data_IF_419119057071
#
_entry.id   IF_419119057071
#
_cell.length_a   1.000
_cell.length_b   1.000
_cell.length_c   1.000
_cell.angle_alpha   90.00
_cell.angle_beta   90.00
_cell.angle_gamma   90.00
#
_symmetry.space_group_name_H-M   'P 1'
#
loop_
_entity.id
_entity.type
_entity.pdbx_description
1 polymer ?
#
# COMPACT_ATOMS: atom_id res chain seq x y z
N UNK A 1 10.11 0.05 11.32
CA UNK A 1 9.16 0.25 10.62
C UNK A 1 9.79 1.39 9.43
N UNK A 2 9.04 1.66 8.04
CA UNK A 2 9.52 2.21 6.93
C UNK A 2 8.24 2.43 6.30
N UNK A 3 8.48 3.59 5.58
CA UNK A 3 7.36 4.01 4.65
C UNK A 3 8.26 5.05 3.60
N UNK A 4 7.89 4.84 2.31
CA UNK A 4 8.53 5.17 1.16
C UNK A 4 7.58 5.48 0.34
N UNK A 5 7.52 6.49 -0.42
CA UNK A 5 7.18 7.05 -1.38
C UNK A 5 8.19 7.18 -2.47
N UNK A 6 7.73 6.83 -4.01
CA UNK A 6 8.50 6.59 -5.09
C UNK A 6 7.97 7.61 -6.07
N UNK A 7 8.22 8.65 -6.64
CA UNK A 7 7.63 9.68 -8.02
C UNK A 7 8.77 8.78 -9.11
N UNK A 8 7.46 8.83 -10.05
CA UNK A 8 7.88 8.10 -11.00
C UNK A 8 7.27 9.24 -12.35
N UNK A 9 8.40 9.57 -13.12
CA UNK A 9 7.55 10.36 -14.70
C UNK A 9 8.00 9.60 -15.48
N UNK A 10 6.35 9.67 -16.67
CA UNK A 10 6.62 8.61 -18.14
C UNK A 10 7.07 9.40 -18.89
N UNK A 11 8.11 8.18 -19.74
CA UNK A 11 8.48 8.73 -20.62
C UNK A 11 7.74 8.95 -22.19
N UNK A 12 6.71 7.26 -21.92
CA UNK A 12 5.50 7.67 -23.31
C UNK A 12 4.50 7.05 -22.45
N UNK A 13 3.43 7.56 -23.42
CA UNK A 13 1.87 7.61 -23.34
C UNK A 13 1.40 6.08 -23.74
N UNK A 14 0.42 5.74 -22.39
CA UNK A 14 0.15 3.92 -22.91
C UNK A 14 -1.28 3.74 -22.00
N UNK A 15 -1.66 2.54 -21.95
CA UNK A 15 -2.61 1.92 -20.96
C UNK A 15 -1.91 0.30 -20.59
N UNK A 16 -1.91 0.64 -18.99
CA UNK A 16 -1.42 -0.74 -18.58
C UNK A 16 -2.44 -1.61 -17.64
N UNK A 17 -3.02 -2.57 -18.53
CA UNK A 17 -4.27 -3.45 -17.85
C UNK A 17 -4.33 -3.82 -16.56
N UNK A 18 -2.75 -4.09 -15.82
CA UNK A 18 -2.39 -4.41 -14.46
C UNK A 18 -1.30 -3.81 -14.06
N UNK A 19 -1.49 -2.66 -13.65
CA UNK A 19 -0.12 -2.21 -13.14
C UNK A 19 0.12 -2.78 -12.10
N UNK A 20 -0.49 -3.04 -10.52
CA UNK A 20 0.02 -3.38 -10.17
C UNK A 20 0.97 -4.29 -10.06
N UNK A 21 0.34 -5.33 -10.60
CA UNK A 21 1.10 -6.26 -10.83
C UNK A 21 2.30 -6.39 -11.30
N UNK A 22 2.29 -5.75 -12.77
CA UNK A 22 3.58 -5.15 -13.44
C UNK A 22 4.69 -4.60 -12.34
N UNK A 23 4.18 -3.54 -11.46
CA UNK A 23 4.79 -2.89 -10.49
C UNK A 23 5.75 -3.89 -9.35
N UNK A 24 4.51 -4.86 -8.78
CA UNK A 24 4.81 -5.37 -7.61
C UNK A 24 6.33 -6.36 -8.39
N UNK A 25 5.89 -6.91 -9.64
CA UNK A 25 7.46 -7.90 -10.46
C UNK A 25 8.75 -7.03 -10.88
N UNK A 26 8.22 -5.98 -10.82
CA UNK A 26 9.70 -4.35 -11.24
C UNK A 26 10.15 -4.30 -9.53
N UNK A 27 9.17 -4.42 -8.65
CA UNK A 27 10.15 -4.39 -6.93
C UNK A 27 10.67 -5.83 -6.46
N UNK A 28 9.82 -6.79 -7.03
CA UNK A 28 10.50 -7.78 -6.93
C UNK A 28 11.66 -8.25 -7.72
N UNK A 29 12.18 -7.62 -8.48
CA UNK A 29 13.27 -7.89 -9.20
C UNK A 29 14.36 -6.96 -8.45
N UNK A 30 13.85 -5.67 -8.13
CA UNK A 30 14.97 -5.34 -7.57
C UNK A 30 15.76 -5.94 -6.20
N UNK A 31 14.71 -6.10 -5.26
CA UNK A 31 14.75 -7.16 -4.02
C UNK A 31 15.34 -8.28 -4.34
N UNK A 32 15.53 -8.89 -5.38
CA UNK A 32 16.27 -10.19 -5.19
C UNK A 32 17.32 -10.10 -5.87
N UNK A 33 17.96 -9.09 -6.22
CA UNK A 33 19.59 -9.00 -6.63
C UNK A 33 19.99 -8.81 -5.10
N UNK A 34 19.19 -8.84 -3.79
CA UNK A 34 19.66 -8.33 -2.36
C UNK A 34 19.02 -9.64 -1.54
N UNK A 35 18.04 -10.15 -1.70
CA UNK A 35 17.25 -11.16 -0.72
C UNK A 35 17.02 -12.54 -1.55
N UNK A 36 17.40 -13.01 -0.90
CA UNK A 36 16.64 -14.61 -1.04
C UNK A 36 15.10 -14.76 -1.59
N UNK A 37 14.60 -15.19 -2.48
CA UNK A 37 13.17 -15.35 -2.93
C UNK A 37 12.40 -15.48 -2.04
N UNK A 38 13.03 -16.90 -1.07
CA UNK A 38 11.98 -17.25 -0.20
C UNK A 38 11.97 -16.55 0.98
N UNK A 39 13.01 -15.24 1.46
CA UNK A 39 12.39 -14.04 1.89
C UNK A 39 11.48 -13.13 1.54
N UNK A 40 11.23 -13.29 0.19
CA UNK A 40 10.03 -12.49 -0.69
C UNK A 40 8.92 -12.85 -0.55
N UNK A 41 9.13 -14.42 -0.82
CA UNK A 41 7.51 -15.69 -1.18
C UNK A 41 7.54 -16.44 -0.73
N UNK A 42 8.51 -16.91 0.23
CA UNK A 42 8.66 -18.17 1.12
C UNK A 42 7.14 -17.79 2.44
N UNK A 43 7.58 -19.04 3.27
CA UNK A 43 6.76 -19.24 4.47
C UNK A 43 6.92 -17.66 5.33
N UNK A 44 8.09 -17.34 5.38
CA UNK A 44 9.00 -16.62 6.45
C UNK A 44 9.01 -15.11 5.66
N UNK A 45 8.19 -14.68 4.33
CA UNK A 45 8.30 -13.44 4.04
C UNK A 45 8.11 -12.55 4.72
N UNK A 46 9.23 -11.82 4.56
CA UNK A 46 9.05 -10.30 4.76
C UNK A 46 7.85 -9.59 4.18
N UNK A 47 7.02 -9.11 5.23
CA UNK A 47 5.76 -8.64 5.16
C UNK A 47 6.27 -6.70 4.97
N UNK A 48 5.40 -6.42 3.69
CA UNK A 48 5.21 -5.19 3.50
C UNK A 48 4.22 -5.50 2.30
N UNK A 49 4.05 -3.99 2.10
CA UNK A 49 2.85 -3.51 1.43
C UNK A 49 3.02 -2.70 0.29
N UNK A 50 2.66 -2.88 -1.14
CA UNK A 50 2.70 -1.65 -2.20
C UNK A 50 1.54 -0.76 -2.21
N UNK A 51 0.99 0.25 -2.78
CA UNK A 51 -0.09 1.00 -3.21
C UNK A 51 0.09 0.27 -4.73
N UNK A 52 -1.14 0.86 -5.03
CA UNK A 52 -1.28 0.90 -6.76
C UNK A 52 -0.68 1.95 -7.02
N UNK A 53 -0.44 2.20 -8.51
CA UNK A 53 0.13 3.35 -8.82
C UNK A 53 -1.16 4.96 -8.85
N UNK A 54 -0.67 5.92 -8.46
CA UNK A 54 -1.37 6.77 -8.11
C UNK A 54 -0.79 7.88 -9.12
N UNK A 55 -2.07 8.91 -10.05
CA UNK A 55 -1.43 10.23 -10.67
C UNK A 55 -1.14 11.17 -9.26
N UNK A 56 -0.03 11.78 -10.07
CA UNK A 56 0.56 12.74 -8.54
C UNK A 56 -0.17 14.18 -8.62
N UNK A 57 -1.32 14.01 -9.45
CA UNK A 57 -2.03 15.85 -9.92
C UNK A 57 -3.45 15.28 -8.95
N UNK A 58 -4.02 14.09 -8.85
CA UNK A 58 -5.00 14.02 -8.14
C UNK A 58 -5.29 12.92 -7.15
N UNK A 59 -4.64 12.37 -7.02
CA UNK A 59 -4.23 11.27 -5.96
C UNK A 59 -5.27 10.21 -6.64
N UNK A 60 -5.50 9.78 -7.59
CA UNK A 60 -6.07 8.33 -8.10
C UNK A 60 -5.46 7.31 -8.76
N UNK A 61 -5.78 6.53 -8.39
CA UNK A 61 -5.20 5.56 -8.87
C UNK A 61 -4.97 5.09 -10.50
N UNK A 62 -4.22 4.96 -11.50
CA UNK A 62 -4.32 5.19 -12.72
C UNK A 62 -3.59 3.79 -13.22
N UNK A 63 -4.79 3.39 -14.74
CA UNK A 63 -3.74 2.59 -15.48
C UNK A 63 -3.74 3.03 -16.77
N UNK A 64 -4.17 4.37 -17.16
CA UNK A 64 -3.67 4.97 -18.55
C UNK A 64 -2.56 6.15 -18.14
N UNK A 65 -1.67 6.47 -18.60
CA UNK A 65 -0.54 6.65 -18.50
C UNK A 65 -0.08 7.90 -19.64
N UNK A 66 0.31 8.93 -19.33
CA UNK A 66 0.77 10.36 -19.93
C UNK A 66 1.89 10.71 -20.40
N UNK A 67 2.68 10.84 -21.42
CA UNK A 67 4.36 11.47 -21.61
C UNK A 67 4.28 12.40 -20.91
N UNK A 68 5.45 12.34 -19.79
CA UNK A 68 6.04 13.69 -18.99
C UNK A 68 4.97 13.95 -17.99
N UNK A 69 3.71 12.89 -17.68
CA UNK A 69 3.30 13.20 -16.55
C UNK A 69 3.63 12.35 -15.49
N UNK A 70 3.62 12.89 -14.25
CA UNK A 70 4.00 11.84 -12.96
C UNK A 70 2.99 11.20 -12.12
N UNK A 71 3.49 10.41 -11.82
CA UNK A 71 2.74 9.18 -11.10
C UNK A 71 3.82 8.70 -9.54
N UNK A 72 2.74 8.16 -8.77
CA UNK A 72 3.63 7.46 -7.59
C UNK A 72 3.16 6.24 -6.97
N UNK A 73 4.05 5.39 -6.31
CA UNK A 73 3.63 4.54 -5.34
C UNK A 73 4.13 4.45 -4.20
N UNK A 74 3.66 4.21 -3.04
CA UNK A 74 3.86 3.77 -1.85
C UNK A 74 4.19 2.46 -1.52
N UNK A 75 5.25 2.22 -0.44
CA UNK A 75 5.91 1.20 -0.07
C UNK A 75 5.90 1.31 1.73
N UNK A 76 5.67 0.29 2.27
CA UNK A 76 5.91 0.22 3.33
C UNK A 76 6.04 -1.33 4.41
N UNK A 77 6.74 -1.19 5.49
CA UNK A 77 7.49 -2.02 5.82
C UNK A 77 7.66 -2.35 7.59
N UNK A 78 7.37 -3.23 8.06
CA UNK A 78 8.26 -3.25 9.21
C UNK A 78 9.84 -3.47 9.11
N UNK A 79 10.12 -4.13 8.37
CA UNK A 79 11.51 -4.38 7.80
C UNK A 79 12.22 -2.54 7.34
N UNK A 80 12.88 -2.40 8.47
CA UNK A 80 14.07 -0.97 7.48
C UNK A 80 14.72 -1.48 6.19
N UNK A 81 15.31 -2.72 6.33
CA UNK A 81 16.68 -2.91 5.59
C UNK A 81 15.58 -2.85 3.82
N UNK A 82 14.40 -3.19 4.20
CA UNK A 82 13.70 -3.70 2.60
C UNK A 82 13.54 -1.94 2.16
N UNK A 83 13.46 -0.85 2.76
CA UNK A 83 13.41 0.16 1.90
C UNK A 83 14.84 0.45 1.54
N UNK A 84 15.72 0.56 3.05
CA UNK A 84 17.28 0.63 2.54
C UNK A 84 17.80 0.08 0.70
N UNK A 85 17.73 -1.02 0.76
CA UNK A 85 18.20 -2.12 -0.57
C UNK A 85 17.07 -1.30 -1.99
N UNK A 86 16.07 -1.26 -1.36
CA UNK A 86 14.71 -0.49 -2.32
C UNK A 86 15.85 0.92 -3.11
N UNK A 87 16.20 1.72 -1.92
CA UNK A 87 16.57 2.97 -2.15
C UNK A 87 17.65 3.11 -3.23
N UNK A 88 18.69 2.02 -2.71
CA UNK A 88 19.91 1.70 -3.25
C UNK A 88 19.59 1.40 -5.02
N UNK A 89 18.78 0.55 -5.18
CA UNK A 89 18.54 -0.38 -6.36
C UNK A 89 18.01 0.86 -6.97
N UNK A 90 16.80 1.47 -6.73
CA UNK A 90 16.52 2.40 -7.56
C UNK A 90 17.66 3.75 -7.64
N UNK A 91 18.76 3.77 -7.20
CA UNK A 91 20.22 4.92 -7.19
C UNK A 91 20.75 4.22 -8.80
N UNK A 92 20.80 2.87 -8.53
CA UNK A 92 21.30 2.45 -9.62
C UNK A 92 20.51 2.54 -11.14
N UNK A 93 19.44 2.03 -11.03
CA UNK A 93 18.30 1.82 -11.84
C UNK A 93 17.42 2.82 -11.99
N UNK A 94 17.73 3.68 -12.65
CA UNK A 94 16.87 5.39 -12.95
C UNK A 94 15.33 4.87 -13.47
N UNK A 95 15.62 4.12 -13.99
CA UNK A 95 14.13 3.42 -15.04
C UNK A 95 13.70 2.48 -14.32
N UNK A 96 12.32 2.17 -14.52
CA UNK A 96 11.07 1.30 -14.59
C UNK A 96 10.54 1.20 -15.68
N UNK A 97 10.59 -0.25 -16.42
CA UNK A 97 9.76 -0.64 -17.45
C UNK A 97 8.28 -1.68 -17.18
N UNK A 98 7.35 -0.87 -17.18
CA UNK A 98 6.22 -1.36 -16.18
C UNK A 98 5.38 -1.78 -17.86
N UNK A 99 5.25 -3.06 -18.72
CA UNK A 99 4.82 -3.72 -20.07
C UNK A 99 5.62 -2.74 -21.05
N UNK A 100 5.04 -2.12 -21.68
CA UNK A 100 5.44 -0.90 -22.76
C UNK A 100 6.32 0.45 -22.59
N UNK A 101 5.21 0.86 -21.11
CA UNK A 101 5.65 2.01 -20.51
C UNK A 101 6.80 2.23 -20.01
N UNK A 102 7.71 3.12 -20.23
CA UNK A 102 9.11 3.37 -19.10
C UNK A 102 9.00 4.68 -18.61
N UNK A 103 9.26 4.75 -16.73
CA UNK A 103 9.35 5.48 -16.31
C UNK A 103 10.36 5.75 -15.70
N UNK A 104 11.13 6.76 -15.37
CA UNK A 104 12.41 7.63 -14.83
C UNK A 104 11.97 7.94 -13.28
N UNK A 105 12.67 7.63 -12.40
CA UNK A 105 12.62 7.77 -11.32
C UNK A 105 13.09 9.00 -10.94
N UNK A 106 12.02 9.64 -10.46
CA UNK A 106 12.66 11.46 -10.12
C UNK A 106 12.84 11.28 -9.33
N UNK A 107 12.19 10.99 -8.03
CA UNK A 107 12.29 11.35 -6.64
C UNK A 107 12.00 10.14 -5.76
N UNK A 108 12.53 9.70 -4.79
CA UNK A 108 12.67 8.93 -3.63
C UNK A 108 12.58 9.22 -1.96
N UNK A 109 11.36 9.22 -1.58
CA UNK A 109 11.36 10.02 -0.30
C UNK A 109 10.88 8.97 0.53
N UNK A 110 11.47 8.19 2.12
CA UNK A 110 11.35 7.67 2.87
C UNK A 110 11.72 8.24 4.71
N UNK A 111 10.82 7.52 4.96
CA UNK A 111 11.03 8.04 6.51
C UNK A 111 11.03 6.37 6.78
N UNK A 112 11.66 6.46 8.75
CA UNK A 112 11.96 5.57 9.42
C UNK A 112 11.66 5.74 10.83
N UNK A 113 11.21 7.22 11.29
CA UNK A 113 10.92 7.48 12.30
C UNK A 113 9.60 8.62 12.55
N UNK A 114 8.70 7.79 13.18
CA UNK A 114 6.87 8.35 12.90
C UNK A 114 6.86 8.56 14.37
N UNK A 115 5.83 9.80 14.52
CA UNK A 115 5.31 11.05 15.60
C UNK A 115 3.97 9.98 15.72
N UNK A 116 3.62 8.85 16.86
CA UNK A 116 2.39 8.40 16.56
C UNK A 116 1.78 9.07 17.99
N UNK A 117 0.15 9.42 17.70
CA UNK A 117 -0.46 9.95 18.23
C UNK A 117 -1.98 8.76 18.78
N UNK A 118 -1.91 8.56 19.64
CA UNK A 118 -3.04 7.14 20.09
C UNK A 118 -4.31 7.60 20.24
N UNK A 119 -4.39 8.83 20.64
CA UNK A 119 -5.73 9.49 20.60
C UNK A 119 -6.44 9.54 19.16
N UNK A 120 -5.96 9.44 18.00
CA UNK A 120 -6.23 9.64 16.74
C UNK A 120 -6.23 8.39 16.15
N UNK A 121 -5.53 7.27 16.39
CA UNK A 121 -5.83 5.78 15.89
C UNK A 121 -7.26 5.13 15.62
N UNK A 122 -8.07 5.82 15.44
CA UNK A 122 -9.38 5.30 15.50
C UNK A 122 -10.23 4.99 14.31
N UNK A 123 -9.11 5.33 12.99
CA UNK A 123 -9.44 5.52 11.46
C UNK A 123 -8.41 4.79 10.64
N UNK A 124 -8.90 3.46 9.56
CA UNK A 124 -8.15 3.13 8.26
C UNK A 124 -8.44 3.73 6.84
N UNK A 125 -8.18 4.07 6.57
CA UNK A 125 -8.05 4.27 5.47
C UNK A 125 -7.68 4.16 4.32
N UNK A 126 -8.56 3.10 3.31
CA UNK A 126 -7.99 2.28 2.75
C UNK A 126 -7.66 2.62 1.11
N UNK A 127 -6.00 3.03 0.73
CA UNK A 127 -5.59 3.42 0.21
C UNK A 127 -5.06 2.57 -1.19
N UNK A 128 -5.78 1.11 -1.12
CA UNK A 128 -5.86 0.06 -2.23
C UNK A 128 -7.15 -0.66 -1.78
N UNK A 129 -7.25 -0.95 -2.66
CA UNK A 129 -8.69 -2.43 -2.67
C UNK A 129 -8.08 -3.21 -1.35
N UNK A 130 -9.11 -3.52 -0.13
CA UNK A 130 -8.99 -4.63 0.71
C UNK A 130 -9.98 -5.27 0.29
N UNK A 131 -9.18 -7.08 0.11
CA UNK A 131 -10.39 -7.97 0.03
C UNK A 131 -10.00 -9.19 1.41
N UNK A 132 -10.64 -9.71 1.73
CA UNK A 132 -10.34 -10.92 2.44
C UNK A 132 -10.72 -12.46 1.47
N UNK A 133 -10.20 -13.02 1.63
CA UNK A 133 -10.12 -14.55 1.52
C UNK A 133 -11.26 -15.54 2.55
N UNK A 134 -12.10 -15.85 1.18
CA UNK A 134 -13.00 -16.34 2.16
C UNK A 134 -12.91 -18.56 2.01
N UNK A 135 -12.31 -18.43 0.53
CA UNK A 135 -12.17 -19.55 0.08
C UNK A 135 -11.55 -20.18 -0.72
N UNK A 136 -10.89 -20.80 -1.49
CA UNK A 136 -9.93 -20.97 -2.32
C UNK A 136 -10.66 -20.20 -3.53
N UNK A 137 -11.42 -19.90 -4.53
CA UNK A 137 -11.78 -18.88 -5.11
C UNK A 137 -12.97 -17.68 -4.59
N UNK A 138 -13.47 -17.62 -3.81
CA UNK A 138 -14.38 -16.66 -3.18
C UNK A 138 -13.30 -15.55 -2.09
N UNK A 139 -13.51 -14.34 -2.19
CA UNK A 139 -12.95 -13.33 -1.95
C UNK A 139 -14.85 -12.73 -1.20
N UNK A 140 -14.46 -11.46 0.05
CA UNK A 140 -15.05 -10.54 0.47
C UNK A 140 -14.39 -9.64 0.13
N UNK A 141 -15.15 -8.59 -0.46
CA UNK A 141 -14.63 -7.19 -0.97
C UNK A 141 -15.00 -6.35 0.11
N UNK A 142 -14.84 -6.48 1.17
CA UNK A 142 -15.92 -5.86 2.23
C UNK A 142 -15.13 -5.82 3.40
N UNK A 143 -14.34 -4.67 4.10
CA UNK A 143 -13.72 -4.74 5.78
C UNK A 143 -14.89 -5.65 6.24
N UNK A 144 -14.29 -6.77 7.41
CA UNK A 144 -14.58 -7.10 8.13
C UNK A 144 -13.88 -7.47 9.32
N UNK A 145 -14.11 -6.85 10.28
CA UNK A 145 -13.62 -6.42 11.61
C UNK A 145 -13.09 -7.66 12.09
N UNK A 146 -13.24 -9.03 12.20
CA UNK A 146 -12.92 -10.34 12.70
C UNK A 146 -11.76 -10.51 11.99
N UNK A 147 -11.73 -10.45 10.65
CA UNK A 147 -10.12 -10.24 9.59
C UNK A 147 -9.41 -9.55 9.87
N UNK A 148 -9.65 -8.56 10.14
CA UNK A 148 -8.74 -7.53 10.77
C UNK A 148 -7.89 -7.58 12.03
N UNK A 149 -8.48 -8.26 12.95
CA UNK A 149 -8.61 -8.76 14.56
C UNK A 149 -7.39 -9.48 14.12
N UNK A 150 -8.02 -10.49 13.41
CA UNK A 150 -7.43 -12.14 13.11
C UNK A 150 -5.88 -11.70 12.27
N UNK A 151 -5.82 -10.88 11.43
CA UNK A 151 -4.67 -10.29 10.91
C UNK A 151 -3.81 -10.08 11.58
N UNK A 152 -3.97 -8.57 12.37
CA UNK A 152 -3.43 -8.28 13.87
C UNK A 152 -2.79 -9.32 14.59
N UNK A 153 -4.12 -10.09 15.09
CA UNK A 153 -3.41 -11.12 16.07
C UNK A 153 -2.26 -12.20 15.64
N UNK A 154 -2.25 -12.51 14.06
CA UNK A 154 -1.39 -12.70 13.65
C UNK A 154 0.00 -12.55 13.46
N UNK A 155 0.24 -10.90 13.21
CA UNK A 155 0.94 -9.88 12.88
C UNK A 155 1.80 -9.82 14.60
N UNK A 156 1.06 -9.51 15.25
CA UNK A 156 1.25 -9.63 16.63
C UNK A 156 1.60 -10.19 17.64
N UNK A 157 1.28 -11.52 17.38
CA UNK A 157 0.98 -13.13 17.92
C UNK A 157 0.67 -12.65 19.26
N UNK A 158 -0.64 -12.56 19.61
CA UNK A 158 -1.72 -12.24 20.68
C UNK A 158 -3.16 -11.96 20.18
N UNK A 159 -3.59 -12.07 20.86
CA UNK A 159 -5.26 -11.82 20.49
C UNK A 159 -5.72 -10.55 20.70
N UNK A 160 -6.48 -10.23 19.81
CA UNK A 160 -6.62 -8.43 19.44
C UNK A 160 -8.54 -8.67 19.29
N UNK A 161 -9.10 -7.62 20.33
CA UNK A 161 -10.33 -7.16 20.05
C UNK A 161 -10.01 -5.67 19.62
N UNK A 162 -10.93 -5.85 18.45
CA UNK A 162 -11.23 -4.53 17.70
C UNK A 162 -12.12 -3.72 18.43
N UNK A 163 -12.18 -2.38 18.70
CA UNK A 163 -13.63 -1.43 19.23
C UNK A 163 -14.83 -1.90 17.59
N UNK A 164 -15.77 -1.66 18.10
CA UNK A 164 -16.51 -1.62 17.28
C UNK A 164 -16.68 -0.48 16.60
N UNK A 165 -17.39 -0.97 14.94
CA UNK A 165 -17.31 0.31 13.98
C UNK A 165 -18.58 1.15 14.18
N UNK A 166 -17.80 2.45 14.61
CA UNK A 166 -18.64 3.70 14.00
C UNK A 166 -19.00 4.34 12.94
N UNK A 167 -18.65 4.03 11.89
CA UNK A 167 -18.89 4.54 10.62
C UNK A 167 -17.91 4.28 9.60
N UNK A 168 -18.56 3.60 8.54
CA UNK A 168 -17.89 3.26 7.22
C UNK A 168 -18.66 3.51 6.32
N UNK A 169 -17.26 4.49 5.09
CA UNK A 169 -17.46 4.52 4.13
C UNK A 169 -16.85 4.86 2.58
N UNK A 170 -17.01 3.91 1.72
CA UNK A 170 -16.08 3.58 0.46
C UNK A 170 -17.19 3.05 -0.39
N UNK A 171 -16.66 2.35 -1.60
CA UNK A 171 -16.61 1.81 -2.68
C UNK A 171 -16.07 0.13 -3.17
N UNK A 172 -16.92 -0.49 -4.02
CA UNK A 172 -16.06 -1.21 -4.22
C UNK A 172 -15.29 -1.43 -5.43
N UNK A 173 -13.87 -1.74 -5.67
CA UNK A 173 -12.69 -1.33 -6.60
C UNK A 173 -11.91 -2.41 -7.13
N UNK A 174 -11.94 -2.59 -8.24
CA UNK A 174 -11.76 -3.68 -9.02
C UNK A 174 -9.95 -3.47 -9.91
N UNK A 175 -9.12 -4.32 -9.28
CA UNK A 175 -7.69 -4.66 -9.57
C UNK A 175 -7.73 -5.64 -10.65
N UNK A 176 -7.11 -5.54 -11.83
CA UNK A 176 -7.04 -6.53 -12.91
C UNK A 176 -5.39 -6.94 -12.57
N UNK A 177 -5.56 -8.23 -12.81
CA UNK A 177 -4.02 -9.00 -12.97
C UNK A 177 -4.60 -9.82 -13.93
N UNK A 178 -2.90 -10.39 -14.63
CA UNK A 178 -3.05 -10.99 -15.91
C UNK A 178 -4.00 -12.10 -16.24
N UNK A 179 -4.70 -12.98 -15.20
CA UNK A 179 -5.55 -13.85 -15.32
C UNK A 179 -6.77 -13.76 -14.40
N UNK A 180 -6.82 -13.22 -13.73
CA UNK A 180 -8.22 -13.10 -13.19
C UNK A 180 -8.29 -11.11 -12.56
N UNK A 181 -9.69 -10.84 -12.32
CA UNK A 181 -9.61 -9.67 -11.72
C UNK A 181 -10.23 -9.96 -10.18
N UNK A 182 -9.64 -9.01 -9.48
CA UNK A 182 -9.90 -8.84 -7.84
C UNK A 182 -10.76 -7.73 -7.62
N UNK A 183 -12.12 -7.81 -6.87
CA UNK A 183 -12.92 -6.66 -6.67
C UNK A 183 -12.27 -6.79 -4.97
N UNK A 184 -12.24 -5.29 -4.34
CA UNK A 184 -12.07 -5.10 -2.72
C UNK A 184 -12.47 -3.70 -2.65
N UNK A 185 -12.52 -3.53 -0.72
CA UNK A 185 -13.44 -2.22 -0.75
C UNK A 185 -11.73 -1.09 -0.79
N UNK A 186 -12.85 0.09 -1.00
CA UNK A 186 -11.65 1.57 -0.91
C UNK A 186 -12.39 2.49 0.04
N UNK A 187 -11.70 3.07 0.41
CA UNK A 187 -12.53 3.82 1.61
C UNK A 187 -12.03 4.08 2.68
N UNK A 188 -12.71 4.13 4.12
CA UNK A 188 -12.46 4.14 5.32
C UNK A 188 -13.58 3.35 6.13
N UNK A 189 -12.85 2.51 7.47
CA UNK A 189 -13.65 2.32 8.48
C UNK A 189 -12.99 3.43 9.72
N UNK A 190 -13.88 3.79 10.43
CA UNK A 190 -13.98 4.40 11.96
C UNK A 190 -14.16 3.41 12.73
N UNK A 191 -13.60 3.05 14.15
CA UNK A 191 -13.51 3.01 15.38
C UNK A 191 -14.40 3.59 16.62
N UNK A 192 -15.34 2.67 16.89
CA UNK A 192 -15.57 3.57 18.20
C UNK A 192 -14.63 4.47 19.13
N UNK A 193 -13.45 3.67 19.69
CA UNK A 193 -12.41 4.08 20.21
C UNK A 193 -10.79 4.18 19.46
N UNK A 194 -10.46 4.47 19.80
CA UNK A 194 -8.81 4.36 19.52
C UNK A 194 -8.03 3.01 19.77
N UNK A 195 -7.43 2.40 19.36
CA UNK A 195 -6.71 1.50 19.18
C UNK A 195 -5.37 1.35 18.71
N UNK A 196 -4.29 1.53 19.31
CA UNK A 196 -2.82 1.52 19.35
C UNK A 196 -1.92 0.20 18.04
N UNK A 197 -2.64 -0.79 17.85
CA UNK A 197 -2.34 -1.72 17.63
C UNK A 197 -3.13 -1.85 15.64
N UNK A 198 -3.69 -0.51 15.45
CA UNK A 198 -3.99 -0.29 14.39
C UNK A 198 -2.68 0.41 13.69
N UNK A 199 -1.76 0.73 14.14
CA UNK A 199 -0.63 1.60 14.15
C UNK A 199 0.38 0.09 12.69
N UNK A 200 0.69 -0.57 13.34
CA UNK A 200 0.71 -2.12 12.76
C UNK A 200 0.57 -2.46 11.25
N UNK A 201 -0.79 -1.98 10.82
CA UNK A 201 -1.52 -1.84 9.36
C UNK A 201 -1.01 -1.04 8.77
N UNK A 202 -0.32 0.01 8.91
CA UNK A 202 0.47 1.00 8.40
C UNK A 202 1.39 0.29 7.32
N UNK A 203 1.88 -0.50 7.92
CA UNK A 203 2.81 -1.15 7.63
C UNK A 203 2.98 -2.33 6.89
N UNK A 204 2.28 -2.88 7.45
CA UNK A 204 1.60 -4.55 7.36
C UNK A 204 0.80 -4.56 5.86
N UNK A 205 -0.28 -3.81 6.05
CA UNK A 205 -1.01 -3.48 5.22
C UNK A 205 -2.28 -4.45 6.13
N UNK A 206 -3.99 -4.75 5.00
CA UNK A 206 -4.66 -5.44 6.08
C UNK A 206 -5.38 -6.61 4.64
N UNK A 207 -5.76 -7.66 5.00
CA UNK A 207 -6.75 -8.76 4.02
C UNK A 207 -5.67 -8.90 2.85
N UNK A 208 -5.48 -9.61 1.80
CA UNK A 208 -4.96 -10.37 1.02
C UNK A 208 -3.93 -9.68 0.25
N UNK A 209 -2.66 -10.54 -0.15
CA UNK A 209 -2.24 -10.19 -1.18
C UNK A 209 -1.14 -8.38 -1.26
N UNK A 210 -1.21 -8.01 0.16
CA UNK A 210 -0.81 -7.11 0.12
C UNK A 210 0.92 -6.35 -0.71
N UNK A 211 1.37 -7.22 -0.97
CA UNK A 211 2.73 -7.31 -1.43
C UNK A 211 2.60 -6.74 -3.02
N UNK A 212 1.29 -6.77 -3.15
CA UNK A 212 0.78 -6.85 -4.78
C UNK A 212 0.00 -5.60 -5.27
N UNK A 213 -0.05 -4.63 -3.97
CA UNK A 213 -1.05 -3.22 -4.41
C UNK A 213 -2.26 -3.41 -4.07
N UNK A 214 -2.23 -4.64 -3.34
CA UNK A 214 -3.72 -4.88 -2.81
C UNK A 214 -3.87 -4.27 -0.73
N UNK A 215 -4.63 -3.82 -0.35
CA UNK A 215 -4.93 -3.68 1.23
C UNK A 215 -3.71 -2.65 2.49
N UNK A 216 -3.04 -2.14 1.26
CA UNK A 216 -2.09 -1.16 1.60
C UNK A 216 -3.43 -0.10 2.51
N UNK A 217 -2.89 -0.01 3.67
CA UNK A 217 -3.75 1.07 3.99
C UNK A 217 -2.94 2.36 5.11
N UNK A 218 -3.55 3.31 5.14
CA UNK A 218 -3.05 4.69 6.56
C UNK A 218 -3.71 4.68 7.55
N UNK A 219 -3.43 4.55 8.57
CA UNK A 219 -3.59 4.56 10.02
C UNK A 219 -3.60 6.49 9.89
N UNK A 220 -4.97 6.64 10.88
CA UNK A 220 -4.95 8.22 11.41
C UNK A 220 -4.37 8.26 12.48
N UNK A 221 -2.83 9.23 12.97
CA UNK A 221 -2.85 9.33 13.79
C UNK A 221 -0.93 8.66 13.75
N UNK A 222 -0.54 8.22 12.83
CA UNK A 222 0.98 7.82 12.13
C UNK A 222 1.18 8.65 11.41
N UNK A 223 2.10 9.49 11.96
CA UNK A 223 2.64 10.83 11.13
C UNK A 223 4.42 10.51 10.68
N UNK A 224 4.60 10.42 9.44
CA UNK A 224 5.95 10.23 9.26
C UNK A 224 6.73 11.76 9.52
N UNK A 225 7.70 11.67 10.11
CA UNK A 225 8.79 12.80 10.48
C UNK A 225 9.00 13.47 9.12
N UNK A 226 9.57 13.08 8.19
CA UNK A 226 9.85 13.22 6.86
C UNK A 226 8.36 14.10 6.16
N UNK A 227 8.64 15.31 5.81
CA UNK A 227 7.85 16.27 5.43
C UNK A 227 7.28 15.90 4.08
N UNK A 228 7.94 15.29 3.09
CA UNK A 228 7.56 14.90 1.90
C UNK A 228 6.56 13.90 1.97
N UNK A 229 6.88 12.82 3.03
CA UNK A 229 6.51 11.63 3.06
C UNK A 229 5.28 12.03 3.38
N UNK A 230 4.97 12.76 4.83
CA UNK A 230 3.89 13.34 5.32
C UNK A 230 2.81 14.17 4.26
N UNK A 231 3.32 14.62 3.30
CA UNK A 231 2.65 15.86 2.42
C UNK A 231 1.91 14.72 1.48
N UNK A 232 2.74 13.90 0.79
CA UNK A 232 1.88 12.98 0.21
C UNK A 232 0.67 11.72 0.69
N UNK A 233 1.36 11.32 1.61
CA UNK A 233 0.11 10.42 3.21
C UNK A 233 -1.21 11.44 3.08
N UNK A 234 -0.53 12.63 3.55
CA UNK A 234 -2.01 13.68 3.67
C UNK A 234 -3.01 13.66 2.54
N UNK A 235 -2.50 14.02 1.44
CA UNK A 235 -2.78 13.81 -0.39
C UNK A 235 -3.88 12.61 -0.38
N UNK A 236 -3.37 11.29 -0.26
CA UNK A 236 -4.21 10.13 -0.23
C UNK A 236 -5.14 10.38 0.77
N UNK A 237 -4.93 10.75 2.09
CA UNK A 237 -5.75 10.37 3.21
C UNK A 237 -7.11 11.61 2.75
N UNK A 238 -7.13 13.08 2.71
CA UNK A 238 -8.01 13.54 1.60
C UNK A 238 -8.68 13.20 0.82
N UNK A 239 -8.14 12.52 -0.16
CA UNK A 239 -8.99 11.50 -1.18
C UNK A 239 -9.84 10.56 -0.99
N UNK A 240 -9.37 10.23 -0.37
CA UNK A 240 -10.35 8.78 0.69
C UNK A 240 -11.05 9.35 1.94
N UNK A 241 -11.17 10.60 2.15
CA UNK A 241 -12.01 11.26 3.27
C UNK A 241 -13.15 11.82 2.46
N UNK A 242 -12.57 12.80 1.32
CA UNK A 242 -13.94 13.39 0.55
C UNK A 242 -14.66 12.40 -0.54
N UNK A 243 -14.37 11.02 -1.06
CA UNK A 243 -15.09 10.66 -1.86
C UNK A 243 -16.68 9.70 -0.65
N UNK A 244 -16.68 10.91 -0.33
CA UNK A 244 -18.13 10.18 0.99
C UNK A 244 -18.45 11.27 1.73
#
# INVERSE_FOLDING_TARGET
MIESFVILKSKNAGVINNPSERLHGAIIKFLASYFDINRIHGKEKMRFVLSPLYSLRNFQMVRKFERNERYFFRLASVEKKLGQVLSFQLALESTISLADIVFEIEEFHMSTEFATHYEFMDTLYFVSPVTFRISKNVNLPLPDPQRISKSLSQVLAKEIELPPIKALAGCSKAISFSHHTIVGFVGFIKFASSCEYLEILNFTGVGYSTARGLGSVLVKGVDPVVEKVRKLREGMLEVEEKRY
#
